data_IF_676359721927
#
_entry.id   IF_676359721927
#
_cell.length_a   1.000
_cell.length_b   1.000
_cell.length_c   1.000
_cell.angle_alpha   90.00
_cell.angle_beta   90.00
_cell.angle_gamma   90.00
#
_symmetry.space_group_name_H-M   'P 1'
#
loop_
_entity.id
_entity.type
_entity.pdbx_description
1 polymer ?
#
# COMPACT_ATOMS: atom_id res chain seq x y z
N UNK A 1 -2.41 -3.05 -5.50
CA UNK A 1 -1.26 -3.09 -6.05
C UNK A 1 -2.13 -3.84 -7.53
N UNK A 2 -1.44 -2.64 -8.84
CA UNK A 2 -2.37 -2.71 -10.12
C UNK A 2 -1.00 -4.00 -10.62
N UNK A 3 -2.07 -5.11 -11.17
CA UNK A 3 -1.14 -6.15 -12.52
C UNK A 3 0.01 -5.38 -13.35
N UNK A 4 1.41 -6.03 -12.91
CA UNK A 4 2.57 -5.84 -13.57
C UNK A 4 2.21 -6.01 -15.41
N UNK A 5 1.36 -7.16 -15.10
CA UNK A 5 1.26 -7.61 -16.56
C UNK A 5 0.75 -6.22 -17.48
N UNK A 6 -0.75 -5.80 -16.56
CA UNK A 6 -1.20 -4.44 -17.15
C UNK A 6 0.05 -3.73 -17.82
N UNK A 7 0.66 -2.55 -16.90
CA UNK A 7 1.97 -2.04 -16.96
C UNK A 7 2.99 -2.24 -17.91
N UNK A 8 2.99 -3.62 -17.96
CA UNK A 8 3.97 -4.52 -19.44
C UNK A 8 3.26 -4.61 -20.38
N UNK A 9 2.31 -4.29 -21.05
CA UNK A 9 1.56 -4.68 -22.02
C UNK A 9 0.99 -3.17 -22.42
N UNK A 10 0.70 -2.61 -21.63
CA UNK A 10 0.52 -0.97 -22.48
C UNK A 10 0.23 -0.31 -21.32
N UNK A 11 1.59 0.09 -21.08
CA UNK A 11 2.46 1.18 -20.24
C UNK A 11 1.85 2.76 -20.10
N UNK A 12 1.52 3.26 -21.44
CA UNK A 12 1.35 4.28 -21.99
C UNK A 12 -0.48 4.43 -21.61
N UNK A 13 -0.90 3.69 -22.13
CA UNK A 13 -2.69 3.24 -21.38
C UNK A 13 -2.93 3.69 -19.83
N UNK A 14 -2.02 2.93 -18.96
CA UNK A 14 -1.90 2.87 -17.65
C UNK A 14 -1.27 4.80 -17.28
N UNK A 15 -0.43 4.63 -17.84
CA UNK A 15 0.43 6.25 -17.16
C UNK A 15 -0.76 7.71 -18.12
N UNK A 16 -1.59 7.44 -19.04
CA UNK A 16 -2.42 8.13 -19.23
C UNK A 16 -3.52 8.39 -18.46
N UNK A 17 -4.00 7.23 -18.00
CA UNK A 17 -4.88 6.45 -17.05
C UNK A 17 -4.81 7.59 -15.68
N UNK A 18 -3.35 6.98 -15.36
CA UNK A 18 -3.01 7.79 -13.80
C UNK A 18 -2.82 8.83 -13.97
N UNK A 19 -2.60 9.65 -14.85
CA UNK A 19 -2.44 11.42 -15.01
C UNK A 19 -3.76 12.15 -15.07
N UNK A 20 -4.81 11.30 -15.08
CA UNK A 20 -5.94 11.68 -14.82
C UNK A 20 -6.29 11.77 -13.11
N UNK A 21 -5.10 11.71 -12.10
CA UNK A 21 -5.70 11.34 -10.99
C UNK A 21 -4.75 12.84 -10.69
N UNK A 22 -3.94 13.42 -10.98
CA UNK A 22 -2.99 14.36 -10.76
C UNK A 22 -1.62 13.76 -10.15
N UNK A 23 -1.89 12.61 -9.60
CA UNK A 23 -0.76 11.69 -8.99
C UNK A 23 0.56 10.95 -10.38
N UNK A 24 1.83 11.29 -10.14
CA UNK A 24 2.64 10.71 -10.44
C UNK A 24 2.95 9.13 -9.85
N UNK A 25 3.02 8.40 -11.28
CA UNK A 25 3.34 7.22 -11.13
C UNK A 25 4.83 6.71 -11.63
N UNK A 26 5.59 5.90 -11.02
CA UNK A 26 7.24 5.46 -11.74
C UNK A 26 6.83 3.97 -13.11
N UNK A 27 5.96 4.57 -13.85
CA UNK A 27 5.67 3.65 -14.37
C UNK A 27 6.94 3.13 -15.71
N UNK A 28 7.45 3.99 -15.97
CA UNK A 28 8.46 3.52 -16.74
C UNK A 28 9.66 3.16 -16.04
N UNK A 29 9.96 3.79 -14.83
CA UNK A 29 10.94 2.85 -14.12
C UNK A 29 10.30 1.13 -13.82
N UNK A 30 9.12 0.98 -13.13
CA UNK A 30 8.92 -0.09 -13.19
C UNK A 30 9.22 -0.70 -14.77
N UNK A 31 8.76 -0.38 -15.73
CA UNK A 31 9.00 -1.42 -16.86
C UNK A 31 10.62 -1.40 -16.89
N UNK A 32 11.64 -0.60 -16.91
CA UNK A 32 12.92 -1.14 -16.98
C UNK A 32 13.17 -1.62 -15.74
N UNK A 33 12.71 -2.01 -14.49
CA UNK A 33 12.89 -2.39 -13.51
C UNK A 33 12.73 -3.96 -13.77
N UNK A 34 11.19 -4.79 -14.37
CA UNK A 34 10.83 -5.60 -14.92
C UNK A 34 11.82 -6.26 -16.19
N UNK A 35 12.13 -5.27 -17.09
CA UNK A 35 13.15 -5.79 -18.06
C UNK A 35 14.45 -6.22 -17.77
N UNK A 36 15.08 -5.14 -16.41
CA UNK A 36 16.67 -5.53 -15.81
C UNK A 36 15.99 -7.39 -15.15
N UNK A 37 15.48 -7.55 -14.51
CA UNK A 37 14.88 -8.70 -13.60
C UNK A 37 14.54 -9.94 -14.75
N UNK A 38 13.84 -9.78 -15.61
CA UNK A 38 13.42 -10.68 -16.76
C UNK A 38 14.92 -11.17 -17.65
N UNK A 39 15.67 -10.22 -17.86
CA UNK A 39 17.23 -10.51 -18.43
C UNK A 39 17.92 -11.39 -17.62
N UNK A 40 17.77 -11.05 -16.04
CA UNK A 40 18.97 -11.46 -15.00
C UNK A 40 18.05 -13.04 -15.01
N UNK A 41 17.27 -13.30 -14.90
CA UNK A 41 16.34 -14.69 -14.46
C UNK A 41 16.54 -15.42 -16.01
N UNK A 42 16.23 -15.01 -16.95
CA UNK A 42 16.95 -15.27 -18.03
C UNK A 42 18.18 -15.87 -18.40
N UNK A 43 19.05 -15.13 -17.83
CA UNK A 43 20.57 -16.02 -17.78
C UNK A 43 20.96 -16.52 -16.67
N UNK A 44 20.45 -16.65 -15.70
CA UNK A 44 20.56 -17.53 -14.67
C UNK A 44 19.72 -18.77 -15.31
N UNK A 45 19.04 -18.87 -15.62
CA UNK A 45 18.64 -20.19 -16.25
C UNK A 45 19.31 -20.69 -17.21
N UNK A 46 19.58 -20.24 -18.22
CA UNK A 46 21.39 -20.43 -19.40
C UNK A 46 21.81 -21.05 -18.68
N UNK A 47 22.96 -20.33 -17.56
CA UNK A 47 24.01 -20.65 -16.77
C UNK A 47 23.54 -22.31 -15.87
N UNK A 48 22.50 -22.09 -15.95
CA UNK A 48 21.80 -23.51 -14.81
C UNK A 48 21.71 -24.73 -15.78
N UNK A 49 21.44 -24.50 -17.29
CA UNK A 49 21.65 -25.32 -18.15
C UNK A 49 22.64 -25.65 -18.31
N UNK A 50 23.81 -24.95 -18.82
CA UNK A 50 25.06 -24.46 -19.29
C UNK A 50 25.84 -25.41 -17.89
N UNK A 51 26.04 -25.59 -16.62
CA UNK A 51 26.03 -26.14 -15.01
C UNK A 51 25.47 -27.39 -15.39
N UNK A 52 24.51 -27.89 -15.17
CA UNK A 52 24.01 -28.92 -15.57
C UNK A 52 24.29 -29.69 -16.63
N UNK A 53 24.35 -29.41 -17.73
CA UNK A 53 25.29 -30.05 -18.71
C UNK A 53 26.66 -30.26 -18.83
N UNK A 54 27.28 -29.19 -18.30
CA UNK A 54 29.10 -29.32 -17.54
C UNK A 54 28.95 -30.85 -16.65
N UNK A 55 28.04 -30.09 -15.62
CA UNK A 55 27.73 -31.67 -14.90
C UNK A 55 27.94 -32.74 -15.07
N UNK A 56 27.46 -33.27 -16.14
CA UNK A 56 27.15 -34.41 -16.85
C UNK A 56 28.46 -35.10 -17.50
N UNK A 57 28.78 -34.06 -18.41
CA UNK A 57 30.26 -34.45 -18.90
C UNK A 57 31.54 -34.83 -18.07
N UNK A 58 31.33 -33.80 -16.29
CA UNK A 58 32.22 -34.39 -15.42
C UNK A 58 32.29 -35.83 -15.27
N UNK A 59 31.00 -36.22 -15.16
CA UNK A 59 30.78 -37.75 -15.02
C UNK A 59 31.37 -38.56 -15.86
N UNK A 60 31.23 -37.89 -17.19
CA UNK A 60 31.50 -39.41 -18.20
C UNK A 60 33.42 -38.91 -18.42
N UNK A 61 34.20 -38.26 -18.66
CA UNK A 61 35.23 -37.89 -18.43
C UNK A 61 36.38 -39.01 -17.42
N UNK A 62 37.13 -39.06 -18.17
CA UNK A 62 38.20 -40.02 -17.55
C UNK A 62 39.16 -39.87 -17.46
N UNK A 63 39.61 -38.70 -18.49
CA UNK A 63 41.02 -38.17 -18.24
C UNK A 63 40.84 -37.44 -16.96
N UNK A 64 42.34 -37.77 -16.13
CA UNK A 64 42.08 -36.20 -14.92
C UNK A 64 42.32 -35.27 -15.50
N UNK A 65 43.26 -34.46 -16.19
CA UNK A 65 43.42 -33.41 -16.72
C UNK A 65 41.83 -32.64 -17.03
N UNK A 66 41.73 -33.06 -17.93
CA UNK A 66 40.36 -32.83 -18.74
C UNK A 66 39.42 -32.40 -17.58
N UNK A 67 39.06 -33.38 -16.69
CA UNK A 67 38.06 -33.89 -15.70
C UNK A 67 38.13 -32.98 -14.64
N UNK A 68 39.68 -32.16 -14.33
CA UNK A 68 39.60 -31.18 -13.38
C UNK A 68 39.20 -29.47 -13.96
N UNK A 69 39.52 -29.43 -15.25
CA UNK A 69 39.16 -28.15 -16.04
C UNK A 69 37.73 -28.21 -16.08
N UNK A 70 37.02 -29.30 -16.73
CA UNK A 70 35.76 -29.16 -15.86
C UNK A 70 35.05 -28.93 -14.73
N UNK A 71 35.81 -29.24 -13.68
CA UNK A 71 34.92 -29.00 -12.34
C UNK A 71 35.44 -27.66 -12.25
N UNK A 72 36.42 -27.21 -12.81
CA UNK A 72 36.98 -25.62 -12.53
C UNK A 72 36.03 -24.74 -13.22
N UNK A 73 35.88 -25.45 -14.17
CA UNK A 73 34.83 -24.13 -15.35
C UNK A 73 33.54 -24.33 -14.30
N UNK A 74 33.11 -25.86 -14.25
CA UNK A 74 31.69 -26.00 -13.50
C UNK A 74 31.57 -25.11 -12.06
N UNK A 75 32.75 -24.75 -11.25
CA UNK A 75 32.83 -24.12 -10.34
C UNK A 75 33.14 -22.18 -10.23
N UNK A 76 33.34 -22.24 -11.48
CA UNK A 76 32.80 -20.72 -12.14
C UNK A 76 31.71 -20.38 -12.57
N UNK A 77 31.16 -21.29 -13.15
CA UNK A 77 29.58 -21.03 -13.49
C UNK A 77 29.04 -20.87 -12.40
N UNK A 78 29.17 -21.53 -11.13
CA UNK A 78 28.40 -21.73 -9.79
C UNK A 78 28.17 -20.95 -9.31
N UNK A 79 29.52 -19.68 -9.04
CA UNK A 79 29.90 -18.83 -8.52
C UNK A 79 29.21 -17.45 -9.27
N UNK A 80 29.50 -17.55 -10.66
CA UNK A 80 28.50 -16.67 -11.62
C UNK A 80 27.10 -16.28 -11.60
N UNK A 81 26.13 -17.99 -11.49
CA UNK A 81 24.77 -18.00 -11.22
C UNK A 81 24.25 -17.61 -9.77
N UNK A 82 25.25 -17.64 -8.31
CA UNK A 82 24.86 -16.86 -7.11
C UNK A 82 25.46 -15.90 -7.66
N UNK A 83 25.78 -14.96 -7.66
CA UNK A 83 25.53 -13.75 -8.09
C UNK A 83 24.75 -13.14 -8.64
N UNK A 84 24.33 -14.02 -10.01
CA UNK A 84 23.10 -13.22 -10.61
C UNK A 84 21.85 -13.65 -9.82
N UNK A 85 22.08 -14.34 -9.27
CA UNK A 85 20.50 -15.19 -8.45
C UNK A 85 20.46 -13.65 -7.36
N UNK A 86 21.67 -13.31 -6.43
CA UNK A 86 21.38 -12.55 -5.75
C UNK A 86 20.96 -10.57 -6.51
N UNK A 87 21.58 -10.62 -7.78
CA UNK A 87 21.22 -9.39 -8.53
C UNK A 87 19.75 -9.48 -8.70
N UNK A 88 19.15 -10.71 -9.30
CA UNK A 88 17.63 -10.93 -9.74
C UNK A 88 16.75 -11.00 -8.43
N UNK A 89 17.13 -11.09 -7.20
CA UNK A 89 16.29 -10.75 -5.76
C UNK A 89 16.40 -9.21 -5.93
N UNK A 90 17.20 -8.36 -5.52
CA UNK A 90 17.67 -6.94 -5.71
C UNK A 90 16.97 -6.40 -6.46
N UNK A 91 16.78 -6.78 -7.94
CA UNK A 91 15.64 -6.35 -8.56
C UNK A 91 14.82 -6.39 -8.41
N UNK A 92 14.08 -7.70 -8.20
CA UNK A 92 12.87 -8.12 -8.10
C UNK A 92 12.41 -7.05 -6.72
N UNK A 93 13.17 -7.15 -5.72
CA UNK A 93 13.03 -6.09 -4.40
C UNK A 93 12.42 -4.85 -4.81
N UNK A 94 13.27 -4.23 -5.92
CA UNK A 94 13.34 -2.91 -6.29
C UNK A 94 11.81 -2.59 -6.98
N UNK A 95 12.03 -3.92 -7.79
CA UNK A 95 10.28 -3.55 -8.70
C UNK A 95 9.37 -3.38 -7.70
N UNK A 96 9.26 -4.77 -6.87
CA UNK A 96 8.20 -4.65 -5.83
C UNK A 96 7.95 -2.93 -5.14
N UNK A 97 9.52 -1.98 -4.44
CA UNK A 97 9.17 -0.95 -3.85
C UNK A 97 8.60 0.13 -5.29
N UNK A 98 8.64 -0.13 -6.28
CA UNK A 98 8.06 1.08 -7.39
C UNK A 98 6.38 0.81 -7.33
N UNK A 99 6.02 -0.67 -7.50
CA UNK A 99 4.88 -1.47 -7.62
C UNK A 99 4.26 -0.57 -6.33
N UNK A 100 4.64 -0.50 -5.19
CA UNK A 100 3.59 -0.16 -4.18
C UNK A 100 3.62 1.54 -3.71
N UNK A 101 4.28 2.14 -4.78
CA UNK A 101 4.32 3.96 -5.26
C UNK A 101 3.12 4.11 -6.70
N UNK A 102 2.41 3.22 -6.97
CA UNK A 102 1.44 2.97 -8.44
C UNK A 102 -0.30 2.82 -7.20
N UNK A 103 -0.89 4.17 -8.06
CA UNK A 103 -2.10 4.64 -7.20
C UNK A 103 -2.75 3.47 -7.98
N UNK A 104 -3.86 3.46 -7.88
CA UNK A 104 -5.13 2.52 -8.84
C UNK A 104 -5.62 3.35 -9.40
N UNK A 105 -5.90 2.79 -10.70
CA UNK A 105 -6.66 3.22 -11.88
C UNK A 105 -8.22 3.67 -11.98
N UNK A 106 -8.44 4.80 -12.36
CA UNK A 106 -9.16 5.27 -12.15
C UNK A 106 -10.82 4.44 -12.74
N UNK A 107 -11.94 4.63 -12.75
CA UNK A 107 -12.92 3.42 -13.38
C UNK A 107 -13.13 4.79 -14.45
N UNK A 108 -13.20 4.19 -16.00
CA UNK A 108 -13.91 5.01 -16.92
C UNK A 108 -15.10 6.12 -16.36
N UNK A 109 -16.14 5.97 -15.61
CA UNK A 109 -16.49 6.75 -15.13
C UNK A 109 -16.64 8.20 -13.92
N UNK A 110 -15.51 7.54 -13.82
CA UNK A 110 -14.96 9.07 -12.36
C UNK A 110 -14.59 10.29 -13.40
N UNK A 111 -15.84 11.38 -13.06
CA UNK A 111 -15.47 12.48 -13.67
C UNK A 111 -13.93 13.12 -13.79
N UNK A 112 -13.09 13.34 -14.27
CA UNK A 112 -11.50 13.98 -14.69
C UNK A 112 -11.81 15.58 -14.24
N UNK A 113 -10.77 15.82 -12.97
CA UNK A 113 -10.84 17.60 -12.24
C UNK A 113 -9.55 17.35 -11.37
N UNK A 114 -8.99 18.52 -11.41
CA UNK A 114 -7.81 18.69 -10.93
C UNK A 114 -7.96 18.79 -9.60
N UNK A 115 -9.25 19.12 -9.03
CA UNK A 115 -9.28 19.50 -7.01
C UNK A 115 -11.12 18.96 -7.47
N UNK A 116 -11.13 19.09 -5.99
CA UNK A 116 -12.73 18.99 -5.42
C UNK A 116 -13.64 19.84 -5.85
N UNK A 117 -13.32 20.60 -6.80
CA UNK A 117 -13.98 21.76 -7.35
C UNK A 117 -15.10 20.92 -8.44
N UNK A 118 -14.38 19.74 -9.23
CA UNK A 118 -15.01 18.96 -10.21
C UNK A 118 -15.68 18.16 -10.38
N UNK A 119 -15.77 18.36 -8.27
CA UNK A 119 -17.05 16.50 -7.99
C UNK A 119 -18.34 17.22 -8.36
N UNK A 120 -19.44 16.00 -8.78
CA UNK A 120 -20.62 16.28 -9.17
C UNK A 120 -21.77 15.67 -7.94
N UNK A 121 -22.83 16.47 -7.86
CA UNK A 121 -23.69 15.94 -6.70
C UNK A 121 -23.93 15.13 -7.51
N UNK A 122 -24.82 13.59 -6.84
CA UNK A 122 -25.60 12.57 -7.64
C UNK A 122 -26.66 12.56 -6.83
N UNK A 123 -26.91 12.71 -5.80
CA UNK A 123 -28.20 12.92 -5.29
C UNK A 123 -27.75 13.74 -3.84
N UNK A 124 -29.59 14.16 -3.99
CA UNK A 124 -29.84 15.33 -2.13
C UNK A 124 -31.00 14.22 -1.82
N UNK A 125 -30.29 14.63 -0.02
CA UNK A 125 -31.55 13.94 0.93
C UNK A 125 -32.13 14.78 1.61
N UNK A 126 -33.26 15.53 2.06
CA UNK A 126 -33.36 15.82 2.67
C UNK A 126 -33.56 17.47 2.46
N UNK A 127 -33.84 18.60 3.37
CA UNK A 127 -33.22 20.05 2.97
C UNK A 127 -32.99 20.64 4.45
N UNK A 128 -31.42 21.84 3.95
CA UNK A 128 -31.37 22.20 5.10
C UNK A 128 -32.54 22.72 6.10
N UNK A 129 -32.13 22.05 7.21
CA UNK A 129 -32.95 23.03 8.21
C UNK A 129 -33.37 24.64 8.42
N UNK A 130 -34.48 25.18 8.37
CA UNK A 130 -34.09 26.61 8.74
C UNK A 130 -34.32 26.83 10.18
N UNK A 131 -33.38 27.08 10.89
CA UNK A 131 -33.48 27.59 12.35
C UNK A 131 -34.07 28.52 12.67
N UNK A 132 -34.07 28.96 11.92
CA UNK A 132 -35.11 30.54 12.57
C UNK A 132 -34.43 31.74 13.33
N UNK A 133 -32.53 31.33 13.64
CA UNK A 133 -31.83 31.87 14.41
C UNK A 133 -30.03 31.88 14.39
N UNK A 134 -29.52 32.71 14.37
CA UNK A 134 -27.80 32.42 13.70
C UNK A 134 -27.81 31.17 14.52
N UNK A 135 -26.76 30.13 13.27
CA UNK A 135 -26.47 29.30 14.00
C UNK A 135 -25.12 29.30 14.40
N UNK A 136 -25.01 28.48 16.03
CA UNK A 136 -23.64 28.05 16.15
C UNK A 136 -23.06 26.99 15.89
N UNK A 137 -21.40 27.06 15.78
CA UNK A 137 -20.71 26.34 15.28
C UNK A 137 -20.57 25.42 16.61
N UNK A 138 -20.56 23.93 16.25
CA UNK A 138 -20.61 22.79 17.39
C UNK A 138 -19.46 22.76 18.23
N UNK A 139 -18.67 23.74 18.15
CA UNK A 139 -17.44 23.92 19.76
C UNK A 139 -17.62 25.13 20.66
N UNK A 140 -18.26 25.91 19.78
CA UNK A 140 -19.24 26.83 20.73
C UNK A 140 -19.88 26.19 21.53
N UNK A 141 -21.25 25.29 21.03
CA UNK A 141 -22.38 24.82 21.28
C UNK A 141 -22.01 23.97 22.59
N UNK A 142 -20.83 23.05 22.22
CA UNK A 142 -20.58 22.06 23.21
C UNK A 142 -19.58 22.83 24.30
N UNK A 143 -19.05 23.38 24.15
CA UNK A 143 -18.24 24.58 25.45
C UNK A 143 -19.30 24.84 25.94
N UNK A 144 -20.64 25.85 25.37
CA UNK A 144 -20.84 26.01 25.74
C UNK A 144 -22.42 25.04 27.17
N UNK A 145 -22.45 23.81 26.22
CA UNK A 145 -23.19 23.06 27.13
C UNK A 145 -22.31 22.58 27.90
N UNK A 146 -21.25 22.43 28.19
CA UNK A 146 -19.81 21.79 29.10
C UNK A 146 -19.67 19.76 28.56
N UNK A 147 -20.44 19.79 27.52
CA UNK A 147 -19.90 18.95 26.82
C UNK A 147 -18.68 17.91 26.29
N UNK A 148 -17.78 19.30 25.80
CA UNK A 148 -16.47 18.70 25.25
C UNK A 148 -15.44 20.14 26.05
N UNK A 149 -14.55 19.62 26.06
CA UNK A 149 -13.34 20.24 27.01
C UNK A 149 -12.13 20.29 25.94
N UNK A 150 -11.81 20.99 25.40
CA UNK A 150 -10.90 21.37 24.49
C UNK A 150 -9.38 21.81 25.61
N UNK A 151 -9.93 22.83 26.53
CA UNK A 151 -8.28 22.78 27.14
C UNK A 151 -7.70 21.83 27.70
N UNK A 152 -8.13 20.76 28.28
CA UNK A 152 -8.44 19.97 29.49
C UNK A 152 -7.72 18.79 27.86
N UNK A 153 -8.33 18.84 27.15
CA UNK A 153 -7.98 18.06 25.71
C UNK A 153 -6.25 18.28 25.54
N UNK A 154 -5.95 19.25 25.31
CA UNK A 154 -4.67 20.10 24.22
C UNK A 154 -3.73 19.29 25.98
N UNK A 155 -4.23 20.28 26.85
CA UNK A 155 -3.36 19.46 28.25
C UNK A 155 -2.74 18.13 28.20
N UNK A 156 -3.80 17.38 27.62
CA UNK A 156 -2.85 15.87 27.75
C UNK A 156 -2.90 15.22 26.86
N UNK A 157 -3.14 15.77 25.51
CA UNK A 157 -2.52 15.15 24.27
C UNK A 157 -2.08 16.42 23.10
N UNK A 158 -2.12 17.16 23.65
CA UNK A 158 -1.69 18.68 22.59
C UNK A 158 -2.80 19.06 21.86
N UNK A 159 -2.71 19.41 20.65
CA UNK A 159 -3.15 20.10 19.26
C UNK A 159 -4.20 19.13 18.79
N UNK A 160 -5.19 19.68 18.87
CA UNK A 160 -6.71 18.78 17.71
C UNK A 160 -6.85 17.67 18.38
N UNK A 161 -6.84 17.71 19.86
CA UNK A 161 -7.33 16.28 20.91
C UNK A 161 -8.60 17.42 22.33
N UNK A 162 -9.68 16.45 22.48
CA UNK A 162 -10.35 16.69 23.67
C UNK A 162 -10.81 16.06 24.30
N UNK A 163 -11.78 16.63 25.60
CA UNK A 163 -12.30 15.44 26.38
C UNK A 163 -13.54 15.43 26.37
N UNK A 164 -14.73 14.44 25.94
CA UNK A 164 -15.48 14.48 25.78
C UNK A 164 -16.61 13.97 27.34
N UNK A 165 -17.57 15.19 27.75
CA UNK A 165 -18.26 14.76 29.06
C UNK A 165 -19.64 14.55 28.97
N UNK A 166 -20.17 14.13 30.52
CA UNK A 166 -21.70 14.25 30.85
C UNK A 166 -22.31 13.46 29.36
N UNK A 167 -23.46 14.19 29.07
CA UNK A 167 -23.89 13.92 27.65
C UNK A 167 -23.30 13.60 26.58
N UNK A 168 -22.46 14.76 25.87
CA UNK A 168 -21.48 14.69 24.90
C UNK A 168 -21.20 13.24 24.88
N UNK A 169 -20.31 12.48 26.29
CA UNK A 169 -19.65 11.50 25.93
C UNK A 169 -20.68 10.09 25.87
N UNK A 170 -21.81 10.62 26.46
CA UNK A 170 -23.25 9.30 26.43
C UNK A 170 -23.42 9.58 24.66
N UNK A 171 -23.57 10.30 24.04
CA UNK A 171 -24.16 10.79 22.61
C UNK A 171 -23.04 10.31 21.78
N UNK A 172 -21.59 10.15 21.77
CA UNK A 172 -20.61 9.48 20.89
C UNK A 172 -20.90 7.96 21.11
N UNK A 173 -21.03 7.31 22.31
CA UNK A 173 -21.08 6.10 22.69
C UNK A 173 -22.87 5.73 21.74
N UNK A 174 -23.37 6.72 21.92
CA UNK A 174 -24.97 6.13 21.86
C UNK A 174 -24.94 6.30 20.11
N UNK A 175 -24.44 6.98 19.90
CA UNK A 175 -24.29 7.06 17.96
C UNK A 175 -23.22 5.67 17.21
N UNK A 176 -22.68 5.25 18.27
CA UNK A 176 -21.14 4.28 18.01
C UNK A 176 -22.27 3.14 17.94
N UNK A 177 -23.18 2.68 19.01
CA UNK A 177 -23.79 1.11 19.36
C UNK A 177 -25.10 1.46 18.04
N UNK A 178 -25.56 2.61 17.75
CA UNK A 178 -26.79 2.42 17.02
C UNK A 178 -26.00 2.65 15.71
N UNK A 179 -25.10 3.06 15.19
CA UNK A 179 -24.48 2.62 13.51
C UNK A 179 -24.40 1.42 13.66
N UNK A 180 -23.26 0.30 14.83
CA UNK A 180 -22.96 -1.26 14.63
C UNK A 180 -24.52 -1.99 14.78
N UNK A 181 -25.55 -1.02 15.59
CA UNK A 181 -26.55 -2.22 15.84
C UNK A 181 -27.63 -2.47 14.43
N UNK A 182 -27.36 -1.59 13.26
CA UNK A 182 -28.03 -1.06 12.35
C UNK A 182 -27.17 -1.53 11.16
N UNK A 183 -26.13 -1.64 11.59
CA UNK A 183 -25.16 -2.64 10.40
C UNK A 183 -25.65 -4.34 10.62
N UNK A 184 -25.60 -4.35 11.44
CA UNK A 184 -25.15 -6.37 12.21
C UNK A 184 -26.70 -7.02 12.08
N UNK A 185 -27.50 -5.74 12.42
CA UNK A 185 -29.10 -6.41 12.01
C UNK A 185 -29.77 -6.33 11.16
N UNK A 186 -29.68 -4.98 10.03
CA UNK A 186 -30.36 -4.53 8.66
C UNK A 186 -29.50 -4.89 7.54
N UNK A 187 -28.39 -4.71 7.50
CA UNK A 187 -27.41 -4.96 6.75
C UNK A 187 -26.83 -5.99 6.30
N UNK A 188 -26.48 -7.30 7.57
CA UNK A 188 -25.91 -8.47 7.30
C UNK A 188 -24.43 -8.11 7.18
N UNK A 189 -23.76 -7.13 8.10
CA UNK A 189 -22.78 -7.08 8.57
C UNK A 189 -22.59 -7.99 9.64
N UNK A 190 -20.96 -8.62 9.90
CA UNK A 190 -20.84 -9.51 11.11
C UNK A 190 -20.03 -8.36 11.65
N UNK A 191 -20.35 -8.31 13.16
CA UNK A 191 -19.46 -7.07 13.98
C UNK A 191 -17.85 -7.99 14.39
N UNK A 192 -17.28 -7.15 14.22
CA UNK A 192 -15.55 -7.46 14.69
C UNK A 192 -14.90 -6.36 15.72
N UNK A 193 -14.01 -7.32 16.55
CA UNK A 193 -13.45 -6.03 17.36
C UNK A 193 -11.62 -6.41 17.38
N UNK A 194 -11.26 -5.83 16.34
CA UNK A 194 -9.54 -5.77 15.80
C UNK A 194 -9.12 -5.08 16.84
N UNK A 195 -7.80 -5.19 16.84
CA UNK A 195 -6.73 -4.81 17.41
C UNK A 195 -6.42 -2.89 16.85
N UNK A 196 -6.64 -2.17 17.50
CA UNK A 196 -5.98 -0.75 17.21
C UNK A 196 -4.62 -0.26 16.37
N UNK A 197 -3.48 -1.28 17.12
CA UNK A 197 -2.38 -1.13 16.69
C UNK A 197 -2.00 -2.22 15.84
N UNK A 198 -1.61 -2.13 14.68
CA UNK A 198 -1.72 -2.70 13.98
C UNK A 198 0.09 -3.16 13.00
N UNK A 199 0.71 -4.78 12.53
CA UNK A 199 1.90 -4.29 12.20
C UNK A 199 2.05 -3.73 10.54
N UNK A 200 2.92 -3.52 10.54
CA UNK A 200 3.21 -2.70 9.24
C UNK A 200 2.65 -3.23 7.74
N UNK A 201 3.00 -4.87 7.68
CA UNK A 201 2.26 -4.99 6.41
C UNK A 201 1.19 -5.25 5.96
N UNK A 202 0.12 -5.17 7.42
CA UNK A 202 -1.41 -4.77 7.48
C UNK A 202 -1.24 -3.65 6.86
N UNK A 203 -0.47 -2.67 7.24
CA UNK A 203 -0.51 -0.86 6.50
C UNK A 203 0.08 -1.56 5.22
N UNK A 204 0.97 -1.92 4.25
CA UNK A 204 1.28 -2.31 3.38
C UNK A 204 0.12 -2.40 2.62
N UNK A 205 -0.50 -3.75 3.10
CA UNK A 205 -1.91 -4.54 2.49
C UNK A 205 -3.17 -3.33 2.06
N UNK A 206 -3.40 -2.46 3.01
CA UNK A 206 -4.14 -1.35 2.76
C UNK A 206 -3.96 -0.16 1.79
N UNK A 207 -2.75 -0.67 1.33
CA UNK A 207 -2.14 1.02 0.80
C UNK A 207 -1.50 2.34 1.47
N UNK A 208 -1.87 2.23 3.06
CA UNK A 208 -1.04 3.41 3.96
C UNK A 208 -0.17 3.33 3.64
N UNK A 209 1.15 2.11 3.73
CA UNK A 209 2.59 2.31 3.55
C UNK A 209 2.76 1.66 2.09
N UNK A 210 3.96 2.42 1.31
CA UNK A 210 4.78 3.84 1.71
C UNK A 210 4.53 5.12 2.39
N UNK A 211 3.50 5.25 1.29
CA UNK A 211 3.15 7.03 0.36
C UNK A 211 2.73 7.67 1.68
N UNK A 212 1.68 7.31 2.55
CA UNK A 212 1.18 7.94 3.50
C UNK A 212 1.60 7.66 5.25
N UNK A 213 3.14 6.94 5.30
CA UNK A 213 3.80 7.05 6.61
C UNK A 213 3.94 7.55 7.71
N UNK A 214 3.96 9.31 7.06
CA UNK A 214 4.12 10.51 7.78
C UNK A 214 3.26 11.33 8.36
N UNK A 215 1.76 10.10 8.31
CA UNK A 215 0.03 10.50 8.35
C UNK A 215 0.00 9.91 9.53
N UNK A 216 1.00 8.69 10.27
CA UNK A 216 0.87 7.53 11.31
C UNK A 216 1.33 7.71 12.47
N UNK A 217 0.56 7.66 13.51
CA UNK A 217 1.29 6.96 14.91
C UNK A 217 2.31 5.81 14.76
N UNK A 218 3.78 5.88 14.92
CA UNK A 218 4.23 4.67 14.81
C UNK A 218 4.30 4.55 17.02
N UNK A 219 4.18 3.22 16.88
CA UNK A 219 5.19 2.78 18.69
C UNK A 219 6.75 3.25 18.55
N UNK A 220 7.18 3.62 19.75
CA UNK A 220 8.92 3.87 19.43
C UNK A 220 9.60 2.33 20.17
N UNK A 221 8.83 1.24 20.53
CA UNK A 221 9.15 0.46 20.78
C UNK A 221 8.47 -1.02 20.04
N UNK A 222 9.08 -1.89 19.32
CA UNK A 222 7.98 -3.45 19.31
C UNK A 222 8.46 -4.23 20.12
N UNK A 223 7.42 -4.79 20.51
CA UNK A 223 7.62 -5.82 21.75
C UNK A 223 8.18 -6.72 21.10
N UNK A 224 9.38 -7.16 21.45
CA UNK A 224 9.61 -8.53 21.00
C UNK A 224 9.73 -9.88 22.07
#
# INVERSE_FOLDING_TARGET
>A
MLDLRLIREDPAGVQAALATTGIAAPIAEIVAADERRRALLTEVEALKAELNAGSKLVGRTKEPGEREALIAANRALGDKIAALDEAAKAADAHLQELMLLVPNVPLPHVPVAADERGNVVVAEHGAPADLGFPAKPHWELAETLGIIDFERGVKVSGSRFYVLRGDGARLQRALIAWMLDLQTQHHGYQEVYPPALVLEQTLVGTGNLPKFGDALFRDAHEDK
#
